data_IF_052236112858
#
_entry.id   IF_052236112858
#
_cell.length_a   1.000
_cell.length_b   1.000
_cell.length_c   1.000
_cell.angle_alpha   90.00
_cell.angle_beta   90.00
_cell.angle_gamma   90.00
#
_symmetry.space_group_name_H-M   'P 1'
#
loop_
_entity.id
_entity.type
_entity.pdbx_description
1 polymer ?
#
# COMPACT_ATOMS: atom_id res chain seq x y z
N UNK A 1 13.65 16.77 3.96
CA UNK A 1 13.83 16.40 2.44
C UNK A 1 13.36 14.87 1.96
N UNK A 2 12.77 14.96 1.11
CA UNK A 2 13.38 13.12 0.97
C UNK A 2 14.68 12.94 -0.07
N UNK A 3 14.60 11.57 0.17
CA UNK A 3 15.70 10.81 -0.25
C UNK A 3 15.67 9.95 -1.27
N UNK A 4 16.73 10.07 -1.95
CA UNK A 4 16.77 8.59 -3.04
C UNK A 4 16.33 7.30 -2.22
N UNK A 5 15.85 6.28 -2.78
CA UNK A 5 15.67 5.30 -2.25
C UNK A 5 15.54 4.04 -3.81
N UNK A 6 16.08 3.00 -2.97
CA UNK A 6 15.60 2.01 -4.24
C UNK A 6 14.57 1.08 -3.85
N UNK A 7 13.23 0.43 -4.72
CA UNK A 7 12.11 -0.35 -4.22
C UNK A 7 12.40 -1.62 -4.70
N UNK A 8 11.90 -2.85 -4.14
CA UNK A 8 12.11 -3.86 -5.10
C UNK A 8 10.77 -4.80 -4.62
N UNK A 9 10.23 -4.95 -5.75
CA UNK A 9 8.54 -5.35 -5.30
C UNK A 9 8.19 -6.60 -5.82
N UNK A 10 7.85 -7.55 -5.31
CA UNK A 10 8.10 -9.26 -5.29
C UNK A 10 9.34 -9.60 -5.78
N UNK A 11 10.27 -8.97 -5.55
CA UNK A 11 11.22 -9.60 -7.02
C UNK A 11 11.01 -9.39 -7.85
N UNK A 12 10.25 -8.78 -8.41
CA UNK A 12 10.19 -8.57 -9.98
C UNK A 12 10.00 -7.27 -10.31
N UNK A 13 10.07 -6.39 -9.75
CA UNK A 13 10.19 -4.78 -10.44
C UNK A 13 11.43 -4.62 -9.14
N UNK A 14 11.87 -3.30 -9.85
CA UNK A 14 12.92 -2.56 -9.13
C UNK A 14 12.67 -0.96 -10.29
N UNK A 15 12.39 -0.32 -9.00
CA UNK A 15 11.95 0.92 -9.62
C UNK A 15 12.58 2.21 -8.29
N UNK A 16 13.19 3.46 -8.85
CA UNK A 16 13.42 4.26 -8.01
C UNK A 16 12.43 5.22 -7.04
N UNK A 17 12.70 5.09 -6.42
CA UNK A 17 11.63 5.96 -5.35
C UNK A 17 12.17 6.60 -4.45
N UNK A 18 11.16 7.73 -3.49
CA UNK A 18 11.84 9.08 -2.76
C UNK A 18 11.59 8.42 -1.51
N UNK A 19 12.06 8.37 -0.30
CA UNK A 19 11.65 8.47 1.24
C UNK A 19 11.68 9.50 2.01
N UNK A 20 10.61 9.71 2.97
CA UNK A 20 10.96 10.95 4.04
C UNK A 20 9.85 10.52 5.08
N UNK A 21 10.43 10.31 6.17
CA UNK A 21 10.61 10.11 7.68
C UNK A 21 9.85 8.52 7.36
N UNK A 22 8.98 7.99 7.49
CA UNK A 22 8.74 6.95 7.43
C UNK A 22 7.45 6.12 6.28
N UNK A 23 7.61 6.91 5.16
CA UNK A 23 7.00 6.56 4.07
C UNK A 23 7.84 6.70 3.08
N UNK A 24 7.72 5.93 1.87
CA UNK A 24 8.59 6.08 0.71
C UNK A 24 7.07 6.17 -0.73
N UNK A 25 7.51 6.93 -1.49
CA UNK A 25 7.07 6.59 -2.70
C UNK A 25 7.70 6.23 -3.84
N UNK A 26 6.83 5.43 -5.00
CA UNK A 26 7.72 5.12 -6.41
C UNK A 26 6.88 4.93 -7.16
N UNK A 27 7.05 5.30 -8.55
CA UNK A 27 6.73 4.56 -9.17
C UNK A 27 6.81 3.72 -10.78
N UNK A 28 5.77 3.32 -10.96
CA UNK A 28 6.26 1.70 -11.46
C UNK A 28 5.40 0.98 -12.45
N UNK A 29 5.77 0.58 -13.19
CA UNK A 29 4.94 -0.46 -14.27
C UNK A 29 4.07 -1.97 -14.08
N UNK A 30 3.20 -2.29 -14.70
CA UNK A 30 2.81 -3.38 -14.80
C UNK A 30 1.65 -4.01 -15.82
N UNK A 31 1.78 -4.92 -16.63
CA UNK A 31 0.61 -5.17 -17.37
C UNK A 31 -0.86 -5.42 -17.02
N UNK A 32 -1.73 -4.83 -17.59
CA UNK A 32 -2.71 -4.88 -17.10
C UNK A 32 -3.29 -5.14 -18.68
N UNK A 33 -4.92 -6.22 -18.83
CA UNK A 33 -5.20 -6.30 -19.86
C UNK A 33 -4.47 -6.39 -21.06
N UNK A 34 -3.11 -6.88 -21.23
CA UNK A 34 -2.32 -6.81 -22.53
C UNK A 34 -1.76 -5.35 -22.59
N UNK A 35 -2.25 -4.13 -21.87
CA UNK A 35 -1.63 -2.64 -21.93
C UNK A 35 -0.75 -2.66 -20.55
N UNK A 36 0.46 -2.09 -21.15
CA UNK A 36 1.48 -1.79 -19.67
C UNK A 36 0.57 -0.27 -19.24
N UNK A 37 0.76 -0.11 -17.80
CA UNK A 37 0.01 0.44 -17.11
C UNK A 37 0.99 0.93 -16.29
N UNK A 38 0.85 2.29 -15.81
CA UNK A 38 2.14 2.87 -14.63
C UNK A 38 1.42 3.37 -13.59
N UNK A 39 1.51 3.25 -12.54
CA UNK A 39 1.17 3.77 -11.28
C UNK A 39 2.14 3.95 -9.92
N UNK A 40 1.90 5.23 -9.29
CA UNK A 40 2.60 5.81 -8.40
C UNK A 40 2.01 4.95 -7.01
N UNK A 41 2.87 4.54 -6.50
CA UNK A 41 2.50 3.61 -4.50
C UNK A 41 3.45 3.97 -4.14
N UNK A 42 3.10 4.23 -2.40
CA UNK A 42 3.12 4.70 -1.61
C UNK A 42 3.38 3.90 -0.45
N UNK A 43 4.47 3.72 0.68
CA UNK A 43 4.42 2.82 1.54
C UNK A 43 4.59 2.97 2.91
N UNK A 44 3.73 2.30 3.89
CA UNK A 44 4.11 3.29 5.26
C UNK A 44 5.13 2.25 5.98
N UNK A 45 6.48 2.27 6.00
CA UNK A 45 7.10 1.59 7.03
C UNK A 45 6.68 0.96 7.87
N UNK A 46 5.93 1.78 8.97
CA UNK A 46 5.90 1.31 10.31
C UNK A 46 4.70 0.85 10.40
N UNK A 47 3.56 1.08 9.68
CA UNK A 47 2.43 -0.17 9.67
C UNK A 47 2.39 -1.49 8.49
N UNK A 48 3.52 -0.99 7.33
CA UNK A 48 3.32 -2.43 6.97
C UNK A 48 2.78 -2.38 5.22
N UNK A 49 1.86 -1.11 5.08
CA UNK A 49 1.20 -0.80 4.24
C UNK A 49 0.93 -0.30 3.06
N UNK A 50 1.07 -0.68 1.68
CA UNK A 50 0.63 0.13 0.58
C UNK A 50 0.07 0.86 0.10
N UNK A 51 -0.23 2.10 -0.45
CA UNK A 51 -0.95 2.67 -0.75
C UNK A 51 -1.25 3.46 -2.42
N UNK A 52 -2.01 2.94 -2.89
CA UNK A 52 -2.36 3.47 -4.39
C UNK A 52 -3.53 4.22 -4.55
N UNK A 53 -3.22 4.68 -5.68
CA UNK A 53 -4.82 4.68 -6.46
C UNK A 53 -4.83 4.41 -7.87
N UNK A 54 -5.41 3.36 -8.17
CA UNK A 54 -5.35 2.17 -8.74
C UNK A 54 -5.47 2.65 -10.56
N UNK A 55 -4.82 2.68 -11.58
CA UNK A 55 -5.08 3.23 -12.61
C UNK A 55 -6.01 2.45 -13.26
N UNK A 56 -6.26 1.32 -12.98
CA UNK A 56 -7.24 0.50 -13.27
C UNK A 56 -8.73 0.52 -12.81
N UNK A 57 -8.70 1.31 -11.99
CA UNK A 57 -10.21 1.90 -11.17
C UNK A 57 -10.47 3.09 -12.23
N UNK A 58 -11.73 2.51 -12.63
CA UNK A 58 -12.89 3.54 -13.54
C UNK A 58 -14.33 3.68 -13.02
N UNK A 59 -14.86 4.64 -14.05
CA UNK A 59 -16.33 4.98 -13.82
C UNK A 59 -16.65 5.41 -12.00
N UNK A 60 -17.30 4.88 -11.81
CA UNK A 60 -17.62 5.30 -9.89
C UNK A 60 -16.33 5.11 -9.01
N UNK A 61 -14.93 3.71 -9.16
CA UNK A 61 -14.37 3.97 -8.19
C UNK A 61 -12.99 4.66 -8.58
N UNK A 62 -13.42 5.56 -10.53
CA UNK A 62 -12.01 6.52 -10.30
C UNK A 62 -11.60 7.40 -9.08
N UNK A 63 -10.32 6.80 -8.76
CA UNK A 63 -10.07 7.71 -7.74
C UNK A 63 -10.09 7.42 -5.92
N UNK A 64 -10.38 6.11 -6.04
CA UNK A 64 -10.38 5.31 -4.87
C UNK A 64 -8.94 5.00 -4.82
N UNK A 65 -8.49 4.50 -3.30
CA UNK A 65 -7.45 4.40 -3.11
C UNK A 65 -7.71 2.44 -2.71
N UNK A 66 -6.66 2.00 -3.07
CA UNK A 66 -5.86 0.41 -2.68
C UNK A 66 -5.24 0.41 -2.05
N UNK A 67 -5.17 -0.22 -0.40
CA UNK A 67 -4.35 0.00 0.37
C UNK A 67 -4.06 -1.47 0.86
N UNK A 68 -2.90 -2.38 0.44
CA UNK A 68 -2.27 -3.38 0.20
C UNK A 68 -1.63 -3.63 1.99
N UNK A 69 -1.82 -4.74 2.76
CA UNK A 69 -0.77 -5.33 3.60
C UNK A 69 0.35 -6.09 2.89
N UNK A 70 1.29 -5.03 3.34
CA UNK A 70 2.91 -5.59 2.53
C UNK A 70 3.91 -6.07 3.55
N UNK A 71 4.70 -7.39 3.43
CA UNK A 71 6.30 -6.92 3.98
C UNK A 71 7.21 -6.38 3.74
N UNK A 72 7.29 -5.88 4.19
CA UNK A 72 8.77 -4.63 4.49
C UNK A 72 9.94 -5.04 4.60
N UNK A 73 10.84 -5.31 4.44
CA UNK A 73 12.24 -4.83 4.46
C UNK A 73 12.88 -3.92 3.83
N UNK A 74 13.49 -3.06 5.23
CA UNK A 74 14.18 -1.93 5.09
C UNK A 74 16.20 -1.86 5.39
N UNK A 75 16.46 -2.19 3.62
CA UNK A 75 17.97 -1.88 4.13
C UNK A 75 18.79 -0.63 3.92
N UNK A 76 17.74 0.56 4.15
CA UNK A 76 18.36 1.93 4.22
C UNK A 76 18.47 2.11 3.18
N UNK A 77 19.19 2.26 1.84
CA UNK A 77 18.95 2.55 0.49
C UNK A 77 18.31 1.38 -0.37
N UNK A 78 17.49 0.14 0.47
CA UNK A 78 16.75 -0.13 -0.08
C UNK A 78 15.43 -0.68 0.12
N UNK A 79 14.36 -0.63 -0.19
CA UNK A 79 13.35 -1.12 0.51
C UNK A 79 12.04 -1.99 -0.09
N UNK A 80 12.41 -3.42 0.36
CA UNK A 80 11.86 -4.45 -0.59
C UNK A 80 10.23 -5.19 -0.13
N UNK A 81 9.15 -4.77 -1.08
CA UNK A 81 8.19 -4.49 -0.48
C UNK A 81 7.36 -6.22 -0.87
N UNK A 82 6.62 -6.99 -0.74
CA UNK A 82 5.99 -7.89 -0.79
C UNK A 82 4.37 -8.16 -0.55
N UNK A 83 3.77 -8.64 -1.33
CA UNK A 83 2.63 -8.81 -1.09
C UNK A 83 2.21 -9.33 0.37
N UNK A 84 1.11 -9.69 1.35
CA UNK A 84 0.67 -10.00 2.08
C UNK A 84 -0.89 -10.20 2.54
N UNK A 85 -1.43 -10.68 1.61
CA UNK A 85 -2.54 -10.84 1.08
C UNK A 85 -4.25 -9.64 1.64
N UNK A 86 -3.91 -8.95 2.72
CA UNK A 86 -4.91 -8.28 3.17
C UNK A 86 -4.93 -7.29 2.50
N UNK A 87 -5.91 -6.60 1.96
CA UNK A 87 -6.12 -5.86 1.29
C UNK A 87 -7.49 -5.14 1.83
N UNK A 88 -7.21 -3.49 1.84
CA UNK A 88 -8.32 -2.27 2.48
C UNK A 88 -8.80 -1.51 0.77
N UNK A 89 -9.88 -1.74 0.36
CA UNK A 89 -10.50 -0.33 -0.43
C UNK A 89 -10.92 0.59 0.43
N UNK A 90 -10.50 2.22 -0.10
CA UNK A 90 -11.13 3.54 0.57
C UNK A 90 -11.59 4.47 -0.72
N UNK A 91 -12.96 4.53 -0.65
CA UNK A 91 -13.57 5.21 -1.15
C UNK A 91 -13.96 6.40 -0.25
N UNK A 92 -14.95 7.45 -0.81
CA UNK A 92 -15.27 8.64 -0.17
C UNK A 92 -15.35 8.41 0.82
N UNK A 93 -15.87 9.42 1.89
CA UNK A 93 -15.70 9.29 3.60
C UNK A 93 -17.08 8.33 3.53
N UNK A 94 -17.89 9.13 2.95
CA UNK A 94 -19.62 8.65 3.03
C UNK A 94 -19.90 7.20 2.44
N UNK A 95 -18.89 6.44 2.35
CA UNK A 95 -18.87 5.06 1.97
C UNK A 95 -18.34 4.37 3.18
N UNK A 96 -18.27 3.34 3.23
CA UNK A 96 -17.77 2.16 4.33
C UNK A 96 -16.27 1.78 3.16
N UNK A 97 -15.46 1.50 4.21
CA UNK A 97 -14.18 1.47 3.66
C UNK A 97 -14.34 -0.47 3.25
N UNK A 98 -13.92 -1.31 2.41
CA UNK A 98 -14.11 -2.60 2.65
C UNK A 98 -12.76 -3.30 2.85
N UNK A 99 -12.64 -4.37 3.51
CA UNK A 99 -11.56 -5.37 3.81
C UNK A 99 -11.46 -6.49 3.09
N UNK A 100 -10.87 -6.87 2.45
CA UNK A 100 -10.70 -7.66 1.40
C UNK A 100 -9.85 -9.16 1.74
N UNK A 101 -9.94 -10.06 1.32
CA UNK A 101 -8.81 -11.25 1.51
C UNK A 101 -8.16 -11.91 2.72
N UNK A 102 -9.71 -11.55 4.11
CA UNK A 102 -9.12 -12.39 5.03
C UNK A 102 -8.99 -13.97 5.12
N UNK A 103 -10.09 -13.97 3.87
CA UNK A 103 -10.22 -15.82 4.03
C UNK A 103 -9.01 -16.80 3.53
N UNK A 104 -8.37 -15.89 2.23
CA UNK A 104 -6.92 -16.13 1.49
C UNK A 104 -6.09 -16.35 2.89
N UNK A 105 -6.02 -15.01 3.33
CA UNK A 105 -5.13 -14.94 4.38
C UNK A 105 -5.37 -15.81 5.44
N UNK A 106 -6.00 -16.21 6.38
CA UNK A 106 -6.46 -17.46 7.02
C UNK A 106 -6.01 -18.95 6.61
N UNK A 107 -6.04 -19.05 5.10
CA UNK A 107 -6.01 -20.35 4.94
C UNK A 107 -4.59 -20.41 4.62
N UNK A 108 -3.49 -19.28 4.24
CA UNK A 108 -2.22 -19.09 4.45
C UNK A 108 -2.06 -19.67 5.68
N UNK A 109 -2.34 -19.25 6.78
CA UNK A 109 -1.44 -19.25 8.10
C UNK A 109 -2.10 -20.82 8.18
N UNK A 110 -3.16 -21.30 7.99
CA UNK A 110 -3.42 -22.52 8.35
C UNK A 110 -3.09 -23.98 7.57
N UNK A 111 -2.70 -23.09 6.04
CA UNK A 111 -2.07 -24.19 5.37
C UNK A 111 0.37 -24.18 5.88
N UNK A 112 0.77 -23.15 6.70
CA UNK A 112 1.57 -23.19 6.77
C UNK A 112 2.46 -22.20 5.96
N UNK A 113 1.75 -21.47 5.23
CA UNK A 113 2.48 -20.81 3.87
C UNK A 113 2.89 -19.69 4.35
N UNK A 114 1.91 -18.70 5.75
CA UNK A 114 2.65 -18.10 6.66
C UNK A 114 2.49 -18.61 7.96
N UNK A 115 3.55 -17.94 8.73
CA UNK A 115 3.99 -18.66 9.94
C UNK A 115 2.74 -18.13 11.10
N UNK A 116 2.32 -18.82 12.23
CA UNK A 116 1.33 -17.88 12.95
C UNK A 116 1.48 -16.67 13.39
N UNK A 117 2.99 -16.43 13.66
CA UNK A 117 3.80 -15.53 14.41
C UNK A 117 4.05 -14.23 13.27
N UNK A 118 4.05 -14.65 11.99
CA UNK A 118 4.09 -13.42 10.69
C UNK A 118 2.35 -13.13 10.43
N UNK A 119 1.41 -14.19 10.44
CA UNK A 119 0.31 -14.17 10.57
C UNK A 119 -0.58 -12.88 11.57
N UNK A 120 0.06 -13.25 13.17
CA UNK A 120 -0.58 -12.48 13.84
C UNK A 120 -0.43 -11.28 13.57
N UNK A 121 1.10 -10.78 13.66
CA UNK A 121 1.67 -9.82 13.24
C UNK A 121 0.79 -8.88 11.94
N UNK A 122 0.92 -9.74 11.21
CA UNK A 122 -0.31 -9.23 9.75
C UNK A 122 -1.61 -8.11 10.44
N UNK A 123 -2.19 -8.99 11.37
CA UNK A 123 -3.68 -8.79 11.82
C UNK A 123 -3.33 -7.39 12.80
N UNK A 124 -2.49 -7.71 13.24
CA UNK A 124 -1.80 -6.10 14.53
C UNK A 124 -2.00 -4.63 13.50
N UNK A 125 -0.90 -5.18 12.45
CA UNK A 125 -0.76 -4.41 11.42
C UNK A 125 -2.00 -3.41 10.87
N UNK A 126 -2.66 -4.67 10.42
CA UNK A 126 -3.53 -4.61 9.58
C UNK A 126 -4.74 -3.33 10.71
N UNK A 127 -5.19 -3.82 11.98
CA UNK A 127 -5.98 -3.43 13.04
C UNK A 127 -5.07 -2.18 12.73
N UNK A 128 -3.85 -1.96 13.47
CA UNK A 128 -3.49 -0.29 13.68
C UNK A 128 -3.52 0.45 12.50
N UNK A 129 -3.70 0.31 11.05
CA UNK A 129 -3.47 1.20 10.09
C UNK A 129 -5.11 1.24 10.21
N UNK A 130 -6.21 0.64 10.22
CA UNK A 130 -7.22 1.19 10.33
C UNK A 130 -7.62 1.83 11.61
N UNK A 131 -7.24 1.66 12.61
CA UNK A 131 -7.75 2.73 13.76
C UNK A 131 -7.05 3.99 13.88
N UNK A 132 -5.92 3.91 13.02
CA UNK A 132 -5.06 5.23 12.86
C UNK A 132 -5.94 6.20 11.80
N UNK A 133 -6.16 5.38 10.47
CA UNK A 133 -6.61 5.89 8.94
C UNK A 133 -7.77 5.83 9.19
N UNK A 134 -8.64 4.87 9.35
CA UNK A 134 -10.29 4.68 9.09
C UNK A 134 -11.16 4.59 9.67
N UNK A 135 -11.24 3.95 10.97
CA UNK A 135 -12.06 3.66 12.20
C UNK A 135 -12.76 5.45 12.67
N UNK A 136 -13.54 4.88 12.82
CA UNK A 136 -14.42 6.31 13.13
C UNK A 136 -15.17 5.95 14.37
N UNK A 137 -15.25 6.41 15.34
CA UNK A 137 -16.03 6.76 16.90
C UNK A 137 -17.59 7.31 16.07
N UNK A 138 -18.82 6.51 16.66
CA UNK A 138 -19.92 7.26 16.31
C UNK A 138 -20.07 8.84 15.89
N UNK A 139 -19.69 9.30 17.39
CA UNK A 139 -19.56 11.17 17.34
C UNK A 139 -18.53 11.94 16.38
N UNK A 140 -18.05 10.88 15.02
CA UNK A 140 -17.23 11.69 14.18
C UNK A 140 -17.70 11.94 13.24
N UNK A 141 -17.85 13.07 12.49
CA UNK A 141 -17.82 13.64 11.24
C UNK A 141 -18.10 12.28 9.93
N UNK A 142 -18.76 12.36 8.93
CA UNK A 142 -18.96 11.41 8.21
C UNK A 142 -18.68 11.81 6.73
N UNK A 143 -18.06 13.39 6.85
CA UNK A 143 -17.39 13.99 5.69
C UNK A 143 -16.02 13.88 5.61
N UNK A 144 -15.36 13.61 6.15
CA UNK A 144 -13.74 12.94 6.31
C UNK A 144 -13.29 11.70 7.06
N UNK A 145 -12.21 11.28 7.00
CA UNK A 145 -11.83 10.25 7.17
C UNK A 145 -10.65 10.87 8.43
N UNK A 146 -10.14 10.23 9.44
CA UNK A 146 -9.64 10.65 10.37
C UNK A 146 -8.39 10.96 10.17
N UNK A 147 -7.20 10.32 9.59
CA UNK A 147 -5.96 10.48 8.99
C UNK A 147 -5.90 9.79 7.39
N UNK A 148 -6.43 10.03 6.19
CA UNK A 148 -6.53 9.32 5.14
C UNK A 148 -7.25 10.37 4.10
N UNK A 149 -6.47 10.10 2.73
CA UNK A 149 -5.03 9.58 2.86
C UNK A 149 -4.24 9.86 3.91
N UNK A 150 -2.78 8.85 4.44
CA UNK A 150 -2.23 9.57 5.28
C UNK A 150 -1.59 10.75 5.28
N UNK A 151 -1.14 11.43 5.89
CA UNK A 151 -0.33 12.82 6.57
C UNK A 151 1.31 12.49 6.11
N UNK A 152 1.62 11.78 6.18
CA UNK A 152 2.66 10.77 6.51
C UNK A 152 3.40 10.99 4.65
N UNK A 153 2.05 10.13 3.67
CA UNK A 153 2.29 10.83 2.00
C UNK A 153 2.40 11.66 1.83
N UNK A 154 2.26 13.10 2.09
CA UNK A 154 1.59 14.26 1.59
C UNK A 154 2.61 14.87 0.82
N UNK A 155 4.11 15.36 1.50
CA UNK A 155 4.95 15.78 0.96
C UNK A 155 5.52 14.86 -0.42
N UNK A 156 5.52 13.74 -0.59
CA UNK A 156 5.91 12.65 -1.27
C UNK A 156 4.78 12.47 -2.26
N UNK A 157 3.53 13.03 -2.25
CA UNK A 157 2.63 13.03 -2.80
C UNK A 157 2.94 14.55 -3.95
N UNK A 158 3.42 15.23 -3.47
CA UNK A 158 3.56 16.56 -4.68
C UNK A 158 4.97 16.58 -5.70
N UNK A 159 5.41 15.56 -5.12
CA UNK A 159 6.98 15.09 -6.41
C UNK A 159 6.04 14.69 -7.34
N UNK A 160 6.94 14.45 -8.84
CA UNK A 160 6.39 15.09 -10.08
C UNK A 160 6.92 13.47 -10.11
N UNK A 161 5.37 12.88 -10.98
CA UNK A 161 5.43 11.39 -11.59
C UNK A 161 6.64 10.94 -12.61
N UNK A 162 7.15 10.22 -11.85
CA UNK A 162 8.98 10.10 -12.92
C UNK A 162 8.69 8.45 -12.69
N UNK A 163 8.33 7.24 -13.82
CA UNK A 163 8.49 6.10 -13.72
C UNK A 163 10.08 5.94 -14.10
N UNK A 164 10.64 5.11 -13.23
CA UNK A 164 11.85 5.08 -13.59
C UNK A 164 12.19 3.58 -12.94
N UNK A 165 12.02 2.40 -13.83
CA UNK A 165 11.98 1.30 -12.87
C UNK A 165 12.30 0.22 -14.51
N UNK A 166 12.48 -0.93 -13.53
CA UNK A 166 12.76 -2.48 -14.90
C UNK A 166 12.02 -3.14 -14.29
N UNK A 167 12.28 -4.37 -15.17
CA UNK A 167 11.28 -5.72 -14.55
C UNK A 167 12.99 -6.54 -14.37
N UNK A 168 13.22 -7.16 -13.64
CA UNK A 168 13.99 -8.10 -12.80
C UNK A 168 13.69 -9.77 -13.22
N UNK A 169 13.69 -9.77 -14.88
CA UNK A 169 13.88 -11.47 -15.51
C UNK A 169 14.12 -12.44 -14.32
N UNK A 170 13.63 -13.36 -14.04
CA UNK A 170 13.53 -14.50 -13.27
C UNK A 170 14.08 -15.50 -14.61
#
# INVERSE_FOLDING_TARGET
MPTPVTVVRDGAVRAKGFRDGNAVVYDWGFTWEGAEKEQRSFVLLDTGFQINQPVIFTGRQRGWWYCDLVRVIDDGDTVHVGDHWIDVIVGPPDLPYRLLDLHEYGDAIASGTIDPATGADGLRRTQTFLDRHLHRWPEIRRDAWPDFPPRAIAALAELPFRPDWESLDR
#
